data_IF_008158864813
#
_entry.id   IF_008158864813
#
_cell.length_a   1.000
_cell.length_b   1.000
_cell.length_c   1.000
_cell.angle_alpha   90.00
_cell.angle_beta   90.00
_cell.angle_gamma   90.00
#
_symmetry.space_group_name_H-M   'P 1'
#
loop_
_entity.id
_entity.type
_entity.pdbx_description
1 polymer ?
#
# COMPACT_ATOMS: atom_id res chain seq x y z
N UNK A 1 18.31 13.44 -24.35
CA UNK A 1 18.24 13.76 -23.19
C UNK A 1 18.71 13.24 -22.13
N UNK A 2 20.33 13.53 -21.15
CA UNK A 2 20.68 12.96 -20.04
C UNK A 2 19.52 13.10 -19.20
N UNK A 3 19.26 12.37 -18.12
CA UNK A 3 18.45 12.22 -16.90
C UNK A 3 19.36 13.28 -15.85
N UNK A 4 18.37 14.44 -15.06
CA UNK A 4 19.46 15.39 -14.36
C UNK A 4 19.81 15.32 -13.15
N UNK A 5 19.21 13.51 -12.49
CA UNK A 5 19.87 13.67 -11.28
C UNK A 5 19.56 12.22 -11.22
N UNK A 6 20.79 11.57 -10.24
CA UNK A 6 20.98 9.93 -10.38
C UNK A 6 20.72 10.16 -8.26
N UNK A 7 19.44 9.90 -7.89
CA UNK A 7 19.67 9.31 -6.12
C UNK A 7 19.15 8.01 -6.07
N UNK A 8 20.42 7.27 -5.27
CA UNK A 8 20.43 5.79 -4.94
C UNK A 8 19.44 5.64 -4.18
N UNK A 9 17.94 5.17 -4.23
CA UNK A 9 17.60 4.60 -3.22
C UNK A 9 17.23 3.62 -3.09
N UNK A 10 17.11 2.75 -2.47
CA UNK A 10 16.51 0.98 -2.02
C UNK A 10 15.14 1.46 -2.51
N UNK A 11 15.05 0.69 -3.53
CA UNK A 11 14.20 0.07 -4.90
C UNK A 11 14.40 1.14 -5.60
N UNK A 12 14.16 0.49 -7.07
CA UNK A 12 15.08 1.46 -8.15
C UNK A 12 13.62 1.93 -8.92
N UNK A 13 13.05 3.15 -8.49
CA UNK A 13 11.67 3.82 -8.69
C UNK A 13 12.43 4.55 -10.16
N UNK A 14 12.62 4.55 -11.26
CA UNK A 14 12.60 5.56 -12.38
C UNK A 14 11.72 6.50 -12.17
N UNK A 15 11.35 7.56 -12.09
CA UNK A 15 10.57 8.98 -12.34
C UNK A 15 10.82 9.40 -13.35
N UNK A 16 10.15 9.93 -14.29
CA UNK A 16 10.34 10.69 -15.15
C UNK A 16 9.70 11.72 -14.73
N UNK A 17 10.27 12.76 -14.20
CA UNK A 17 9.40 14.57 -13.66
C UNK A 17 10.00 15.20 -14.73
N UNK A 18 9.04 15.82 -15.21
CA UNK A 18 8.98 17.17 -16.13
C UNK A 18 9.00 18.31 -15.51
N UNK A 19 9.42 18.75 -13.97
CA UNK A 19 9.81 19.84 -13.85
C UNK A 19 10.84 20.15 -12.98
N UNK A 20 11.20 21.08 -12.06
CA UNK A 20 12.73 20.97 -11.37
C UNK A 20 13.05 20.22 -10.03
N UNK A 21 14.27 19.93 -10.04
CA UNK A 21 14.96 19.13 -8.66
C UNK A 21 14.42 19.72 -7.45
N UNK A 22 14.18 21.05 -7.48
CA UNK A 22 13.78 21.93 -5.93
C UNK A 22 11.81 20.92 -6.12
N UNK A 23 11.62 21.27 -7.09
CA UNK A 23 10.10 20.59 -6.78
C UNK A 23 10.17 18.95 -6.77
N UNK A 24 10.71 18.54 -7.20
CA UNK A 24 11.10 17.06 -7.06
C UNK A 24 11.61 16.61 -5.51
N UNK A 25 12.21 17.77 -5.08
CA UNK A 25 12.83 17.50 -3.56
C UNK A 25 11.48 17.71 -2.57
N UNK A 26 10.77 18.84 -2.89
CA UNK A 26 10.10 19.41 -2.27
C UNK A 26 8.80 18.91 -2.05
N UNK A 27 8.40 17.74 -2.99
CA UNK A 27 7.65 16.75 -3.42
C UNK A 27 7.97 15.21 -2.76
N UNK A 28 9.02 15.12 -2.27
CA UNK A 28 9.34 13.66 -1.66
C UNK A 28 9.30 14.03 -0.25
N UNK A 29 9.91 15.01 0.14
CA UNK A 29 9.72 15.84 1.69
C UNK A 29 7.91 15.80 2.20
N UNK A 30 7.37 16.03 1.24
CA UNK A 30 5.69 16.17 1.01
C UNK A 30 5.08 14.94 0.65
N UNK A 31 5.74 13.92 0.69
CA UNK A 31 4.89 12.62 -0.07
C UNK A 31 2.95 12.63 0.38
N UNK A 32 2.70 12.95 -0.12
CA UNK A 32 0.62 12.51 0.26
C UNK A 32 0.64 11.50 0.76
N UNK A 33 1.68 10.44 1.17
CA UNK A 33 1.65 9.55 1.71
C UNK A 33 1.33 8.88 3.04
N UNK A 34 0.09 10.30 3.67
CA UNK A 34 -0.86 9.64 4.35
C UNK A 34 -2.11 10.58 4.83
N UNK A 35 -3.37 10.15 3.91
CA UNK A 35 -4.07 10.77 4.08
C UNK A 35 -4.94 10.48 5.09
N UNK A 36 -4.77 11.30 6.40
CA UNK A 36 -5.10 10.79 7.68
C UNK A 36 -7.08 11.07 7.40
N UNK A 37 -7.16 10.02 6.97
CA UNK A 37 -8.86 10.27 6.39
C UNK A 37 -9.63 9.89 7.82
N UNK A 38 -9.49 10.68 8.85
CA UNK A 38 -10.55 10.28 10.26
C UNK A 38 -11.94 10.66 9.57
N UNK A 39 -12.88 9.92 10.26
CA UNK A 39 -14.15 9.75 10.37
C UNK A 39 -14.67 11.65 10.55
N UNK A 40 -15.83 11.82 9.57
CA UNK A 40 -16.75 13.32 9.97
C UNK A 40 -17.33 12.77 11.14
N UNK A 41 -17.17 13.87 11.76
CA UNK A 41 -18.08 13.71 12.96
C UNK A 41 -19.83 13.71 12.86
N UNK A 42 -20.39 13.83 11.89
CA UNK A 42 -21.62 13.90 12.06
C UNK A 42 -21.83 12.02 10.71
N UNK A 43 -20.99 11.64 10.86
CA UNK A 43 -21.31 10.14 10.48
C UNK A 43 -21.67 9.19 11.68
N UNK A 44 -22.42 8.00 11.05
CA UNK A 44 -23.28 7.04 12.15
C UNK A 44 -22.53 6.09 12.68
N UNK A 45 -21.14 6.39 12.78
CA UNK A 45 -20.52 5.77 14.47
C UNK A 45 -20.27 6.44 15.60
N UNK A 46 -20.94 6.37 15.95
CA UNK A 46 -21.38 7.74 17.62
C UNK A 46 -19.95 6.70 18.34
N UNK A 47 -20.09 4.88 18.65
CA UNK A 47 -19.67 4.76 19.13
C UNK A 47 -18.11 4.72 19.17
N UNK A 48 -17.97 5.02 17.97
CA UNK A 48 -16.38 5.11 17.56
C UNK A 48 -15.56 6.75 17.72
N UNK A 49 -16.18 7.59 17.36
CA UNK A 49 -16.30 8.76 17.84
C UNK A 49 -14.83 9.44 18.94
N UNK A 50 -15.03 8.85 20.17
CA UNK A 50 -14.57 9.45 21.02
C UNK A 50 -13.39 8.67 21.01
N UNK A 51 -13.41 7.02 20.52
CA UNK A 51 -11.90 6.10 20.78
C UNK A 51 -10.91 6.38 19.79
N UNK A 52 -11.40 6.93 18.59
CA UNK A 52 -10.51 7.38 17.90
C UNK A 52 -9.43 8.11 17.94
N UNK A 53 -10.06 9.23 18.97
CA UNK A 53 -8.78 10.57 18.92
C UNK A 53 -7.95 9.99 20.15
N UNK A 54 -8.61 9.42 21.01
CA UNK A 54 -8.11 8.56 22.19
C UNK A 54 -6.92 7.48 21.43
N UNK A 55 -7.00 6.75 20.62
CA UNK A 55 -6.05 5.40 20.05
C UNK A 55 -4.75 6.36 19.55
N UNK A 56 -5.44 7.75 18.50
CA UNK A 56 -4.52 8.21 17.77
C UNK A 56 -3.60 9.01 18.90
N UNK A 57 -4.32 10.20 19.83
CA UNK A 57 -3.11 10.25 20.98
C UNK A 57 -2.35 9.60 20.87
N UNK A 58 -3.16 8.36 22.14
CA UNK A 58 -1.79 6.83 22.46
C UNK A 58 -0.83 6.76 21.54
N UNK A 59 -1.13 6.22 20.03
CA UNK A 59 0.08 6.15 19.27
C UNK A 59 1.04 7.16 19.22
N UNK A 60 0.77 8.80 19.24
CA UNK A 60 1.97 9.39 19.72
C UNK A 60 2.62 9.24 20.85
N UNK A 61 2.21 8.95 22.02
CA UNK A 61 2.78 8.93 23.24
C UNK A 61 3.49 7.54 23.13
N UNK A 62 3.09 6.10 22.50
CA UNK A 62 4.05 5.16 22.07
C UNK A 62 5.06 5.43 21.12
N UNK A 63 4.95 6.37 20.30
CA UNK A 63 6.14 6.29 19.38
C UNK A 63 7.23 7.98 19.46
N UNK A 64 6.86 8.94 20.26
CA UNK A 64 7.67 10.00 20.04
C UNK A 64 8.45 9.66 21.61
N UNK A 65 9.64 9.63 21.39
CA UNK A 65 10.40 9.76 22.83
C UNK A 65 10.30 11.38 23.18
N UNK A 66 10.87 12.10 22.07
CA UNK A 66 10.79 13.56 22.77
C UNK A 66 9.34 13.88 23.02
N UNK A 67 8.96 15.11 23.84
CA UNK A 67 8.13 15.47 24.88
C UNK A 67 7.86 16.77 23.26
N UNK A 68 8.63 17.56 22.89
CA UNK A 68 8.49 19.13 21.89
C UNK A 68 7.96 18.06 20.67
N UNK A 69 8.45 16.83 20.10
CA UNK A 69 8.01 16.66 18.89
C UNK A 69 6.37 16.14 18.88
N UNK A 70 6.19 15.21 20.56
CA UNK A 70 4.99 14.49 20.53
C UNK A 70 3.69 15.61 20.55
N UNK A 71 3.85 17.06 21.43
CA UNK A 71 3.08 17.82 21.38
C UNK A 71 2.90 18.82 20.01
N UNK A 72 3.80 18.56 19.13
CA UNK A 72 4.00 19.18 18.06
C UNK A 72 2.44 18.26 17.32
N UNK A 73 2.76 17.15 17.16
CA UNK A 73 1.77 15.76 16.14
C UNK A 73 0.40 16.13 17.22
N UNK A 74 0.36 16.08 19.05
CA UNK A 74 -0.75 16.76 19.27
C UNK A 74 -1.87 17.55 18.60
N UNK A 75 -0.98 18.66 18.60
CA UNK A 75 -1.95 19.94 18.47
C UNK A 75 -1.97 19.79 16.95
N UNK A 76 -1.17 18.85 15.84
CA UNK A 76 -1.65 18.51 14.46
C UNK A 76 -3.06 17.59 14.56
N UNK A 77 -3.20 16.73 15.46
CA UNK A 77 -3.84 15.61 15.45
C UNK A 77 -5.43 16.34 15.87
N UNK A 78 -5.08 17.66 16.80
CA UNK A 78 -6.31 18.39 17.31
C UNK A 78 -6.88 18.84 16.23
N UNK A 79 -6.34 19.82 15.63
CA UNK A 79 -6.30 20.54 14.58
C UNK A 79 -7.20 19.48 13.23
N UNK A 80 -6.96 18.99 13.13
CA UNK A 80 -7.82 17.45 12.07
C UNK A 80 -8.79 17.06 12.78
N UNK A 81 -8.95 16.95 13.87
CA UNK A 81 -10.44 16.58 14.29
C UNK A 81 -11.29 17.94 14.50
N UNK A 82 -11.01 18.95 14.70
CA UNK A 82 -11.90 19.92 14.95
C UNK A 82 -12.32 20.74 13.57
N UNK A 83 -11.35 20.03 12.30
CA UNK A 83 -11.77 20.50 11.10
C UNK A 83 -12.43 19.42 10.23
N UNK A 84 -13.18 18.59 11.13
CA UNK A 84 -13.81 17.56 10.48
C UNK A 84 -15.27 17.63 11.97
N UNK A 85 -15.76 18.98 12.55
CA UNK A 85 -16.63 19.20 13.25
C UNK A 85 -16.76 18.54 14.51
N UNK A 86 -15.48 17.86 14.90
CA UNK A 86 -15.60 17.12 16.24
C UNK A 86 -16.04 18.10 17.68
N UNK A 87 -16.43 18.62 18.25
CA UNK A 87 -16.37 19.17 19.37
C UNK A 87 -15.32 19.91 19.91
N UNK A 88 -14.47 20.72 20.21
CA UNK A 88 -13.26 21.07 21.11
C UNK A 88 -12.99 20.31 22.14
N UNK A 89 -14.00 20.30 22.95
CA UNK A 89 -13.75 19.76 24.60
C UNK A 89 -13.74 18.17 24.48
N UNK A 90 -14.34 17.76 23.15
CA UNK A 90 -14.14 16.45 23.63
C UNK A 90 -12.72 15.68 23.05
N UNK A 91 -12.02 16.48 22.32
CA UNK A 91 -10.77 16.10 21.42
C UNK A 91 -9.91 16.85 22.59
N UNK A 92 -9.95 17.67 23.66
CA UNK A 92 -8.87 17.99 24.05
C UNK A 92 -8.86 17.15 25.54
N UNK A 93 -10.47 16.64 26.00
CA UNK A 93 -10.80 15.72 27.02
C UNK A 93 -9.55 14.36 27.10
N UNK A 94 -9.78 13.97 25.48
CA UNK A 94 -9.55 12.82 25.01
C UNK A 94 -7.85 13.30 25.03
N UNK A 95 -7.04 13.88 24.08
CA UNK A 95 -5.70 14.15 24.36
C UNK A 95 -4.85 14.54 25.63
N UNK A 96 -5.75 15.13 26.85
CA UNK A 96 -5.74 15.21 28.28
C UNK A 96 -5.58 13.64 28.87
N UNK A 97 -6.68 13.02 28.79
CA UNK A 97 -6.52 11.93 28.90
C UNK A 97 -5.04 10.91 28.56
N UNK A 98 -4.66 11.17 27.20
CA UNK A 98 -3.35 10.64 27.13
C UNK A 98 -1.95 10.99 28.00
N UNK A 99 -2.30 12.55 28.12
CA UNK A 99 -1.27 12.85 28.60
C UNK A 99 -0.53 12.47 29.90
N UNK A 100 -1.79 11.78 30.31
CA UNK A 100 -1.54 11.28 32.20
C UNK A 100 -1.16 10.20 31.46
N UNK A 101 -0.95 9.18 30.59
CA UNK A 101 -0.92 7.80 30.46
C UNK A 101 0.90 7.86 30.34
N UNK A 102 1.56 6.84 31.27
CA UNK A 102 3.16 7.55 31.19
C UNK A 102 3.15 6.51 30.23
N UNK A 103 4.47 6.16 29.09
CA UNK A 103 5.08 5.46 28.31
C UNK A 103 5.39 3.97 28.92
N UNK A 104 6.22 3.98 29.93
CA UNK A 104 6.34 2.79 30.88
C UNK A 104 4.78 1.87 30.88
N UNK A 105 3.58 2.22 31.55
CA UNK A 105 2.60 1.67 31.88
C UNK A 105 1.82 1.05 30.51
N UNK A 106 2.20 1.89 28.85
CA UNK A 106 1.48 1.31 28.17
C UNK A 106 2.31 0.05 27.52
N UNK A 107 3.46 0.51 27.27
CA UNK A 107 5.09 -0.54 27.27
C UNK A 107 4.42 -2.35 27.87
N UNK A 108 3.78 -2.26 29.09
CA UNK A 108 3.35 -3.14 29.98
C UNK A 108 2.09 -4.17 29.31
N UNK A 109 2.71 -5.53 29.27
CA UNK A 109 1.56 -6.40 29.10
C UNK A 109 0.49 -6.26 29.93
N UNK A 110 -1.14 -6.22 28.99
CA UNK A 110 -1.98 -6.03 29.95
C UNK A 110 -2.47 -7.58 30.53
N UNK A 111 -2.18 -7.59 31.70
CA UNK A 111 -2.85 -9.46 32.61
C UNK A 111 -4.43 -9.30 31.75
N UNK A 112 -4.70 -10.27 31.26
CA UNK A 112 -5.73 -10.96 30.78
C UNK A 112 -6.69 -11.38 31.97
N UNK A 113 -7.83 -10.15 31.99
CA UNK A 113 -8.40 -10.62 33.26
C UNK A 113 -9.44 -12.16 33.20
N UNK A 114 -9.70 -12.85 34.37
CA UNK A 114 -10.71 -14.27 33.61
C UNK A 114 -12.19 -14.08 33.78
N UNK A 115 -12.90 -13.54 32.73
CA UNK A 115 -14.44 -13.13 33.29
C UNK A 115 -15.35 -14.88 32.56
N UNK A 116 -15.47 -15.27 33.39
CA UNK A 116 -16.59 -16.25 33.14
C UNK A 116 -17.81 -16.75 32.22
N UNK A 117 -18.25 -15.95 31.91
CA UNK A 117 -19.50 -15.78 31.54
C UNK A 117 -19.17 -16.14 29.93
N UNK A 118 -17.82 -15.59 29.26
CA UNK A 118 -17.54 -16.04 28.25
C UNK A 118 -16.89 -17.35 27.65
N UNK A 119 -16.81 -18.40 28.88
CA UNK A 119 -16.57 -19.55 28.94
C UNK A 119 -17.76 -20.64 28.53
N UNK A 120 -18.77 -20.33 29.12
CA UNK A 120 -19.97 -20.95 29.33
C UNK A 120 -20.79 -21.34 27.93
N UNK A 121 -20.89 -20.11 27.34
CA UNK A 121 -21.68 -20.28 26.32
C UNK A 121 -21.17 -20.64 25.40
N UNK A 122 -19.77 -20.84 24.80
CA UNK A 122 -18.75 -21.10 24.13
C UNK A 122 -18.50 -23.12 24.24
N UNK A 123 -18.13 -23.17 25.55
CA UNK A 123 -18.18 -24.96 25.45
C UNK A 123 -19.52 -25.30 25.44
N UNK A 124 -20.21 -24.87 25.17
CA UNK A 124 -22.04 -25.64 24.53
C UNK A 124 -21.87 -25.77 23.48
N UNK A 125 -21.19 -25.13 22.65
CA UNK A 125 -21.37 -24.89 21.07
C UNK A 125 -20.60 -25.26 20.71
N UNK A 126 -19.12 -25.53 21.37
CA UNK A 126 -17.70 -26.53 21.05
C UNK A 126 -17.06 -27.44 22.36
N UNK A 127 -17.74 -28.54 22.28
CA UNK A 127 -18.01 -29.64 23.75
C UNK A 127 -16.28 -29.99 23.60
N UNK A 128 -15.20 -29.41 22.37
CA UNK A 128 -13.90 -29.99 22.38
C UNK A 128 -13.31 -28.54 22.01
N UNK A 129 -12.17 -28.68 22.65
CA UNK A 129 -11.11 -27.15 22.73
C UNK A 129 -11.12 -27.40 20.69
N UNK A 130 -11.27 -26.06 20.31
CA UNK A 130 -11.22 -25.70 18.91
C UNK A 130 -9.99 -25.90 18.68
N UNK A 131 -10.08 -26.31 17.25
CA UNK A 131 -7.86 -26.67 16.85
C UNK A 131 -7.80 -26.04 16.63
N UNK A 132 -6.86 -25.02 17.01
CA UNK A 132 -5.58 -23.84 16.91
C UNK A 132 -5.11 -24.79 15.82
N UNK A 133 -5.59 -23.78 14.59
CA UNK A 133 -4.82 -24.11 13.38
C UNK A 133 -3.59 -22.16 13.60
N UNK A 134 -2.63 -23.09 13.81
CA UNK A 134 -1.68 -21.78 14.00
C UNK A 134 -0.99 -21.62 12.74
N UNK A 135 -1.61 -20.52 11.92
CA UNK A 135 -1.17 -20.25 10.88
C UNK A 135 0.36 -19.37 11.00
N UNK A 136 1.47 -19.93 10.85
CA UNK A 136 2.72 -19.37 11.09
C UNK A 136 2.05 -18.32 10.07
N UNK A 137 2.56 -17.23 10.21
CA UNK A 137 3.16 -15.74 9.58
C UNK A 137 4.49 -16.28 9.04
N UNK A 138 4.89 -15.98 7.43
CA UNK A 138 5.78 -16.11 7.19
C UNK A 138 7.43 -15.53 7.68
N UNK A 139 7.96 -16.11 8.41
CA UNK A 139 8.91 -15.80 9.60
C UNK A 139 10.11 -15.54 8.27
N UNK A 140 11.41 -14.75 8.64
CA UNK A 140 12.82 -15.35 8.27
C UNK A 140 13.09 -16.36 7.65
N UNK A 141 13.22 -17.28 8.88
CA UNK A 141 13.89 -18.56 8.76
C UNK A 141 12.68 -19.47 6.93
N UNK A 142 11.75 -19.28 7.40
CA UNK A 142 10.48 -19.67 6.30
C UNK A 142 10.73 -19.50 4.72
N UNK A 143 11.17 -18.13 4.77
CA UNK A 143 11.67 -17.21 3.67
C UNK A 143 13.29 -17.48 2.94
N UNK A 144 14.08 -17.41 4.04
CA UNK A 144 15.42 -17.92 3.81
C UNK A 144 15.68 -19.62 3.25
N UNK A 145 14.99 -20.45 3.86
CA UNK A 145 15.21 -21.97 3.71
C UNK A 145 14.98 -22.31 2.57
N UNK A 146 13.89 -21.93 1.62
CA UNK A 146 13.32 -22.01 0.19
C UNK A 146 14.41 -22.18 -1.09
N UNK A 147 15.81 -21.55 -0.89
CA UNK A 147 16.56 -21.35 -2.02
C UNK A 147 17.27 -22.65 -2.09
N UNK A 148 16.23 -23.22 -2.80
CA UNK A 148 16.40 -24.62 -3.50
C UNK A 148 16.98 -23.44 -5.07
N UNK A 149 18.21 -23.18 -5.25
CA UNK A 149 18.39 -22.69 -6.42
C UNK A 149 18.21 -23.41 -7.90
N UNK A 150 16.69 -24.13 -7.88
CA UNK A 150 17.10 -24.91 -9.35
C UNK A 150 16.28 -23.16 -10.28
N UNK A 151 17.39 -22.30 -10.65
CA UNK A 151 17.12 -21.14 -11.38
C UNK A 151 16.50 -21.66 -12.69
N UNK A 152 15.46 -21.39 -12.97
CA UNK A 152 14.76 -22.14 -14.14
C UNK A 152 15.70 -21.38 -15.27
N UNK A 153 16.10 -21.59 -16.03
CA UNK A 153 17.26 -21.23 -17.45
C UNK A 153 16.25 -20.42 -18.03
N UNK A 154 14.87 -20.56 -17.98
CA UNK A 154 13.77 -19.79 -18.63
C UNK A 154 14.08 -18.21 -17.85
N UNK A 155 14.34 -16.87 -19.00
CA UNK A 155 14.54 -15.50 -18.40
C UNK A 155 13.48 -14.82 -19.37
N UNK A 156 12.37 -15.41 -19.43
CA UNK A 156 10.49 -14.94 -20.04
C UNK A 156 9.77 -14.65 -18.98
N UNK A 157 8.92 -13.47 -19.75
CA UNK A 157 7.69 -13.06 -19.32
C UNK A 157 6.40 -14.39 -19.94
N UNK A 158 5.50 -15.07 -19.59
CA UNK A 158 4.45 -15.78 -20.17
C UNK A 158 3.34 -15.68 -18.95
N UNK A 159 2.20 -16.29 -19.87
CA UNK A 159 0.84 -15.80 -19.10
C UNK A 159 1.04 -17.51 -18.14
N UNK A 160 0.05 -17.06 -17.03
CA UNK A 160 -0.25 -17.94 -15.85
C UNK A 160 -0.76 -19.18 -16.53
N UNK A 161 -0.85 -19.03 -17.71
CA UNK A 161 -2.55 -20.33 -18.29
C UNK A 161 -4.02 -20.75 -17.66
N UNK A 162 -3.88 -19.88 -16.57
CA UNK A 162 -4.99 -20.13 -15.65
C UNK A 162 -6.19 -20.14 -16.83
N UNK A 163 -7.56 -20.63 -16.98
CA UNK A 163 -8.71 -20.37 -18.08
C UNK A 163 -9.00 -19.28 -17.60
N UNK A 164 -8.84 -18.42 -16.84
CA UNK A 164 -10.37 -17.55 -15.86
C UNK A 164 -8.96 -16.17 -15.71
N UNK A 165 -8.23 -15.96 -15.94
CA UNK A 165 -7.11 -15.25 -15.53
C UNK A 165 -7.42 -13.96 -16.60
N UNK A 166 -7.98 -12.90 -16.42
CA UNK A 166 -7.81 -11.61 -16.98
C UNK A 166 -7.00 -10.89 -17.52
N UNK A 167 -5.96 -10.96 -16.74
CA UNK A 167 -4.46 -10.64 -16.86
C UNK A 167 -3.73 -11.26 -18.01
N UNK A 168 -3.94 -12.69 -18.20
CA UNK A 168 -3.21 -13.75 -19.03
C UNK A 168 -3.12 -13.05 -20.42
N UNK A 169 -3.93 -12.43 -21.80
CA UNK A 169 -4.43 -11.66 -22.61
C UNK A 169 -3.54 -10.61 -23.06
N UNK A 170 -3.03 -9.94 -21.86
CA UNK A 170 -2.23 -8.27 -21.59
C UNK A 170 -0.65 -8.71 -21.80
N UNK A 171 -0.80 -10.11 -21.05
CA UNK A 171 1.12 -10.40 -20.51
C UNK A 171 1.18 -10.81 -22.19
N UNK A 172 2.22 -9.50 -22.48
CA UNK A 172 3.56 -9.88 -23.63
C UNK A 172 4.34 -11.41 -22.98
N UNK A 173 4.79 -12.54 -23.98
CA UNK A 173 5.50 -13.23 -24.07
C UNK A 173 7.00 -12.78 -24.33
N UNK A 174 7.92 -12.17 -23.58
CA UNK A 174 9.35 -11.76 -24.21
C UNK A 174 10.28 -11.87 -23.30
N UNK A 175 11.62 -12.18 -23.35
CA UNK A 175 12.66 -11.62 -22.45
C UNK A 175 12.98 -10.12 -22.57
N UNK A 176 12.43 -9.65 -23.17
CA UNK A 176 12.85 -8.32 -23.74
C UNK A 176 12.05 -7.23 -22.74
N UNK A 177 12.17 -5.60 -22.49
CA UNK A 177 11.26 -4.54 -23.03
C UNK A 177 11.59 -3.93 -23.71
N UNK A 178 11.37 -3.41 -24.98
CA UNK A 178 11.85 -2.27 -25.71
C UNK A 178 11.74 -0.36 -24.53
N UNK A 179 11.99 0.10 -24.70
CA UNK A 179 12.47 1.36 -24.45
C UNK A 179 11.58 2.23 -25.51
N UNK A 180 11.12 2.92 -24.97
CA UNK A 180 10.57 4.42 -26.15
C UNK A 180 11.58 5.27 -26.70
N UNK A 181 11.69 5.63 -27.90
CA UNK A 181 11.88 6.45 -28.46
C UNK A 181 13.61 6.17 -28.41
N UNK A 182 14.59 4.96 -28.34
CA UNK A 182 15.57 4.39 -28.36
C UNK A 182 15.45 3.04 -28.87
N UNK A 183 16.63 3.07 -29.61
CA UNK A 183 17.21 0.90 -29.76
C UNK A 183 17.53 0.48 -28.61
N UNK A 184 17.39 0.46 -27.46
CA UNK A 184 17.86 -0.06 -26.01
C UNK A 184 16.44 -0.85 -25.56
N UNK A 185 16.84 -2.13 -25.11
CA UNK A 185 16.24 -2.93 -24.87
C UNK A 185 16.63 -3.79 -23.91
N UNK A 186 15.78 -3.32 -22.80
CA UNK A 186 15.89 -3.91 -21.17
C UNK A 186 15.29 -5.53 -21.17
N UNK A 187 16.57 -6.48 -20.30
CA UNK A 187 16.17 -7.89 -20.54
C UNK A 187 16.16 -8.35 -19.08
N UNK A 188 14.80 -9.09 -19.22
CA UNK A 188 14.24 -10.05 -18.11
C UNK A 188 14.61 -10.70 -17.32
N UNK A 189 15.92 -10.72 -16.36
CA UNK A 189 16.07 -11.42 -15.45
C UNK A 189 15.64 -12.56 -14.55
N UNK A 190 14.87 -13.23 -15.01
CA UNK A 190 14.35 -14.40 -14.63
C UNK A 190 13.22 -14.42 -15.40
N UNK A 191 11.75 -15.63 -14.39
CA UNK A 191 10.72 -16.29 -14.95
C UNK A 191 9.54 -15.68 -14.45
N UNK A 192 8.81 -14.83 -14.83
CA UNK A 192 7.27 -14.53 -14.76
C UNK A 192 6.16 -14.49 -15.08
N UNK A 193 4.95 -14.41 -14.07
CA UNK A 193 3.93 -14.49 -14.78
C UNK A 193 2.79 -13.85 -14.25
N UNK A 194 1.70 -13.33 -14.67
CA UNK A 194 0.27 -13.08 -14.01
C UNK A 194 0.31 -13.46 -12.57
N UNK A 195 0.62 -13.92 -12.34
CA UNK A 195 0.64 -14.68 -10.60
C UNK A 195 1.61 -14.72 -9.77
N UNK A 196 2.95 -14.28 -10.63
CA UNK A 196 4.03 -13.72 -10.06
C UNK A 196 4.22 -11.78 -8.52
N UNK A 197 4.28 -12.57 -7.69
CA UNK A 197 4.37 -11.04 -7.18
C UNK A 197 5.71 -10.69 -6.37
N UNK A 198 5.62 -9.25 -5.96
CA UNK A 198 7.34 -8.70 -5.78
C UNK A 198 8.17 -8.54 -6.95
N UNK A 199 7.00 -7.97 -8.06
CA UNK A 199 7.51 -7.70 -9.32
C UNK A 199 7.28 -6.02 -9.44
N UNK A 200 8.57 -6.02 -10.19
CA UNK A 200 8.42 -4.64 -11.45
C UNK A 200 7.64 -4.76 -12.34
N UNK A 201 6.71 -4.13 -13.60
CA UNK A 201 6.45 -4.24 -14.72
C UNK A 201 5.98 -3.17 -15.01
N UNK A 202 6.08 -3.33 -16.26
CA UNK A 202 5.93 -2.19 -17.38
C UNK A 202 4.85 -2.49 -18.14
N UNK A 203 3.71 -1.43 -18.73
CA UNK A 203 3.14 -1.16 -19.46
C UNK A 203 2.94 -0.47 -20.79
N UNK A 204 2.97 -0.90 -21.53
CA UNK A 204 3.47 -0.51 -23.24
C UNK A 204 2.25 -0.21 -23.92
N UNK A 205 1.75 0.44 -23.91
CA UNK A 205 1.00 1.53 -25.02
C UNK A 205 1.40 0.54 -26.61
N UNK A 206 0.48 0.52 -27.18
CA UNK A 206 0.90 -0.30 -29.05
C UNK A 206 0.30 1.17 -29.78
N UNK A 207 -0.37 2.03 -29.08
CA UNK A 207 -1.50 3.10 -30.24
C UNK A 207 0.06 3.95 -30.52
N UNK A 208 0.02 3.68 -31.91
CA UNK A 208 1.07 5.14 -32.53
C UNK A 208 0.35 6.28 -32.62
N UNK A 209 1.12 7.54 -32.06
CA UNK A 209 2.60 7.65 -32.59
C UNK A 209 3.30 7.91 -31.08
N UNK A 210 2.63 8.21 -29.64
CA UNK A 210 3.31 7.93 -29.11
C UNK A 210 3.30 6.47 -27.81
N UNK A 211 4.19 6.03 -28.00
CA UNK A 211 4.79 4.78 -27.72
C UNK A 211 5.23 5.24 -26.33
N UNK A 212 4.63 5.09 -25.16
CA UNK A 212 4.49 5.51 -24.15
C UNK A 212 4.66 4.05 -23.18
N UNK A 213 5.60 4.07 -21.89
CA UNK A 213 5.83 3.07 -21.22
C UNK A 213 5.45 3.46 -19.62
N UNK A 214 4.46 2.88 -19.27
CA UNK A 214 4.30 3.09 -17.59
C UNK A 214 5.34 1.93 -17.00
N UNK A 215 5.85 2.76 -15.67
CA UNK A 215 6.66 1.60 -14.81
C UNK A 215 5.91 1.58 -13.84
N UNK A 216 5.84 0.24 -13.20
CA UNK A 216 5.24 0.03 -11.70
C UNK A 216 6.01 -0.68 -11.10
N UNK A 217 5.37 -0.89 -9.43
CA UNK A 217 5.39 -1.72 -8.60
C UNK A 217 4.48 -2.61 -7.80
N UNK A 218 4.81 -4.11 -7.45
CA UNK A 218 3.77 -4.22 -6.55
C UNK A 218 4.26 -5.27 -5.80
N UNK A 219 4.08 -5.31 -4.58
CA UNK A 219 3.98 -6.26 -3.60
C UNK A 219 3.22 -7.52 -3.66
N UNK A 220 2.22 -7.20 -4.26
CA UNK A 220 1.06 -7.72 -4.42
C UNK A 220 1.21 -8.65 -5.65
N UNK A 221 0.45 -9.97 -6.07
CA UNK A 221 0.43 -10.41 -7.21
C UNK A 221 0.07 -9.62 -8.16
N UNK A 222 0.92 -9.89 -9.79
CA UNK A 222 0.48 -8.91 -10.61
C UNK A 222 -0.74 -8.96 -11.02
N UNK A 223 -1.84 -10.31 -11.13
CA UNK A 223 -3.52 -10.32 -10.80
C UNK A 223 -4.01 -9.23 -10.53
N UNK A 224 -3.95 -9.36 -8.95
CA UNK A 224 -4.54 -8.44 -7.63
C UNK A 224 -4.43 -7.11 -8.55
N UNK A 225 -2.70 -6.68 -8.88
CA UNK A 225 -2.81 -5.08 -9.32
C UNK A 225 -3.33 -5.20 -10.19
N UNK A 226 -3.34 -5.54 -11.63
CA UNK A 226 -4.63 -5.43 -12.64
C UNK A 226 -5.96 -5.65 -12.26
N UNK A 227 -6.38 -5.98 -11.30
CA UNK A 227 -7.59 -6.08 -10.92
C UNK A 227 -7.91 -4.70 -10.74
N UNK A 228 -7.20 -4.23 -9.75
CA UNK A 228 -7.28 -2.94 -9.20
C UNK A 228 -7.56 -1.87 -10.15
N UNK A 229 -6.26 -1.97 -10.95
CA UNK A 229 -6.52 -0.71 -11.94
C UNK A 229 -7.86 -1.19 -13.05
N UNK A 230 -8.46 -2.48 -13.38
CA UNK A 230 -9.28 -2.37 -14.14
C UNK A 230 -10.42 -1.41 -13.10
N UNK A 231 -11.06 -1.51 -12.34
CA UNK A 231 -11.70 -1.34 -11.36
C UNK A 231 -11.63 0.01 -11.15
N UNK A 232 -10.32 0.85 -11.39
CA UNK A 232 -10.54 2.30 -11.38
C UNK A 232 -10.90 2.61 -13.01
N UNK A 233 -10.52 1.92 -13.80
CA UNK A 233 -11.15 2.42 -15.07
C UNK A 233 -12.24 2.62 -15.28
N UNK A 234 -12.94 0.93 -14.93
CA UNK A 234 -14.37 0.78 -15.08
C UNK A 234 -15.13 1.90 -14.05
N UNK A 235 -15.01 2.50 -13.28
CA UNK A 235 -15.69 3.19 -12.38
C UNK A 235 -15.28 4.59 -12.65
N UNK A 236 -14.74 5.01 -14.10
CA UNK A 236 -13.57 6.27 -14.47
C UNK A 236 -13.63 6.69 -13.05
N UNK A 237 -12.60 6.57 -12.74
CA UNK A 237 -12.28 7.17 -11.12
C UNK A 237 -10.75 8.45 -11.16
N UNK A 238 -11.11 9.32 -11.85
CA UNK A 238 -10.11 10.07 -12.60
C UNK A 238 -9.57 10.89 -11.36
N UNK A 239 -9.96 10.41 -10.10
CA UNK A 239 -8.72 11.46 -8.95
C UNK A 239 -7.37 10.68 -8.34
N UNK A 240 -7.37 9.43 -9.33
CA UNK A 240 -5.69 8.53 -9.16
C UNK A 240 -5.01 9.12 -10.55
N UNK A 241 -3.57 8.87 -10.32
CA UNK A 241 -2.84 9.30 -11.31
C UNK A 241 -2.90 8.33 -12.54
N UNK A 242 -3.59 7.12 -12.31
CA UNK A 242 -3.54 5.85 -13.15
C UNK A 242 -5.15 6.26 -13.76
N UNK A 243 -6.08 6.89 -13.27
CA UNK A 243 -7.00 7.30 -13.49
C UNK A 243 -7.06 8.40 -14.55
N UNK A 244 -6.36 9.72 -14.74
CA UNK A 244 -6.19 10.30 -15.57
C UNK A 244 -5.30 10.14 -16.70
N UNK A 245 -4.48 9.68 -16.52
CA UNK A 245 -3.46 8.87 -17.32
C UNK A 245 -3.78 8.06 -18.61
N UNK A 246 -5.04 6.96 -17.90
CA UNK A 246 -6.03 5.78 -18.95
C UNK A 246 -7.00 6.21 -19.09
N UNK A 247 -7.65 6.91 -18.84
CA UNK A 247 -9.38 7.55 -18.92
C UNK A 247 -9.65 8.15 -20.46
N UNK A 248 -8.53 8.50 -20.97
CA UNK A 248 -8.65 9.74 -21.76
C UNK A 248 -9.60 8.85 -22.87
N UNK A 249 -10.49 9.66 -23.75
CA UNK A 249 -11.23 8.74 -24.98
C UNK A 249 -10.59 8.09 -25.57
N UNK A 250 -9.36 8.16 -26.23
CA UNK A 250 -8.94 7.75 -27.39
C UNK A 250 -7.89 6.65 -26.80
N UNK A 251 -8.20 6.14 -25.54
CA UNK A 251 -7.26 4.98 -25.08
C UNK A 251 -8.26 3.45 -24.43
N UNK A 252 -8.35 2.43 -25.14
CA UNK A 252 -9.22 1.32 -24.56
C UNK A 252 -8.01 -0.26 -24.28
N UNK A 253 -8.45 -0.76 -22.87
CA UNK A 253 -7.71 -1.45 -22.21
C UNK A 253 -7.24 -2.98 -23.12
N UNK A 254 -7.87 -3.11 -24.23
CA UNK A 254 -7.23 -4.34 -24.89
C UNK A 254 -5.84 -3.48 -25.72
N UNK A 255 -5.81 -1.96 -25.45
CA UNK A 255 -4.42 -1.78 -26.39
C UNK A 255 -3.18 -2.18 -25.10
N UNK A 256 -3.05 -2.10 -24.04
CA UNK A 256 -2.28 -2.14 -23.40
C UNK A 256 -1.81 -3.88 -23.11
N UNK A 257 -0.24 -3.11 -23.03
CA UNK A 257 0.58 -4.88 -22.91
C UNK A 257 1.33 -4.54 -21.69
N UNK A 258 1.36 -5.81 -21.12
CA UNK A 258 2.48 -5.80 -20.22
C UNK A 258 3.63 -6.65 -20.11
#
# INVERSE_FOLDING_TARGET
>A
MKPLAYIQYIDDILISWADTEQKLIQFHEHKPTEKLSYLMYDSFHHHTKQAIIYRQALHYNLICSDTSEKNWHLGTLRKDFINRLYNPRIVDHNIHRVTKVSKNQLLKYKQKRETDQTKGYILTIFPGPPILAFRLPSNLRRLIITSSLSGSTYKETHPCERKRCKTCPHILSSDRVPIPDTLEEYYVHGHYTCSSSNVFYAISSTKYPTRSIYIGKTGHSLINRTNVYNLTINNKKLDTPEGKNFSSPNYNLDDFKI
#
